data_IF_662563470485
#
_entry.id   IF_662563470485
#
_cell.length_a   1.000
_cell.length_b   1.000
_cell.length_c   1.000
_cell.angle_alpha   90.00
_cell.angle_beta   90.00
_cell.angle_gamma   90.00
#
_symmetry.space_group_name_H-M   'P 1'
#
loop_
_entity.id
_entity.type
_entity.pdbx_description
1 polymer ?
#
# COMPACT_ATOMS: atom_id res chain seq x y z
N UNK A 1 -7.84 -0.22 4.06
CA UNK A 1 -7.94 -1.39 4.72
C UNK A 1 -8.68 -1.89 5.74
N UNK A 2 -9.10 -2.90 6.01
CA UNK A 2 -9.75 -3.68 7.72
C UNK A 2 -8.52 -4.02 7.87
N UNK A 3 -8.69 -3.43 9.92
CA UNK A 3 -7.93 -4.10 10.77
C UNK A 3 -8.71 -5.26 11.33
N UNK A 4 -7.65 -6.10 11.27
CA UNK A 4 -7.68 -7.35 12.00
C UNK A 4 -8.41 -7.63 13.34
N UNK A 5 -9.19 -8.17 13.78
CA UNK A 5 -9.53 -8.23 15.22
C UNK A 5 -8.31 -7.61 16.36
N UNK A 6 -8.79 -7.55 17.84
CA UNK A 6 -7.83 -6.93 18.42
C UNK A 6 -7.33 -9.00 19.23
N UNK A 7 -6.58 -9.11 19.13
CA UNK A 7 -5.68 -10.06 19.62
C UNK A 7 -6.15 -10.26 20.77
N UNK A 8 -6.68 -11.42 21.77
CA UNK A 8 -6.81 -11.30 23.35
C UNK A 8 -5.03 -11.91 24.34
N UNK A 9 -4.61 -12.00 23.33
CA UNK A 9 -3.53 -11.97 24.27
C UNK A 9 -1.59 -11.68 24.02
N UNK A 10 -1.09 -12.00 24.44
CA UNK A 10 -0.19 -11.44 24.77
C UNK A 10 0.80 -10.75 23.36
N UNK A 11 1.51 -9.61 23.75
CA UNK A 11 2.75 -8.92 23.04
C UNK A 11 3.23 -9.48 21.67
N UNK A 12 3.47 -10.79 21.77
CA UNK A 12 3.81 -11.80 20.63
C UNK A 12 3.05 -12.28 19.67
N UNK A 13 1.40 -12.11 20.23
CA UNK A 13 0.48 -11.71 18.93
C UNK A 13 0.52 -10.64 18.02
N UNK A 14 0.21 -9.52 19.01
CA UNK A 14 -0.01 -8.20 18.47
C UNK A 14 1.39 -8.34 17.69
N UNK A 15 2.76 -8.93 17.93
CA UNK A 15 3.39 -8.62 16.31
C UNK A 15 3.59 -9.80 15.32
N UNK A 16 2.51 -10.13 15.09
CA UNK A 16 2.18 -11.50 14.09
C UNK A 16 0.79 -10.20 13.12
N UNK A 17 0.59 -9.32 13.54
CA UNK A 17 -0.92 -8.12 13.18
C UNK A 17 -0.19 -7.04 12.35
N UNK A 18 -0.42 -7.12 10.59
CA UNK A 18 -0.20 -5.56 10.28
C UNK A 18 -1.88 -5.44 9.52
N UNK A 19 -1.52 -3.74 9.19
CA UNK A 19 -2.81 -3.75 7.85
C UNK A 19 -2.00 -3.24 7.23
N UNK A 20 -2.74 -3.29 5.96
CA UNK A 20 -2.24 -3.06 4.57
C UNK A 20 -3.06 -2.47 3.76
N UNK A 21 -3.14 -0.81 3.41
CA UNK A 21 -4.12 -0.33 2.67
C UNK A 21 -3.42 0.08 1.47
N UNK A 22 -3.97 0.35 0.14
CA UNK A 22 -3.63 0.71 -1.27
C UNK A 22 -4.29 1.34 -1.76
N UNK A 23 -3.87 2.51 -2.39
CA UNK A 23 -4.37 3.26 -3.47
C UNK A 23 -3.76 2.73 -4.64
N UNK A 24 -4.96 2.83 -5.95
CA UNK A 24 -4.79 2.40 -7.46
C UNK A 24 -5.51 3.45 -8.53
N UNK A 25 -4.55 3.55 -9.65
CA UNK A 25 -4.76 4.48 -10.33
C UNK A 25 -5.42 3.79 -11.65
N UNK A 26 -5.99 4.53 -12.14
CA UNK A 26 -6.11 3.51 -13.83
C UNK A 26 -5.12 3.37 -14.65
N UNK A 27 -4.79 2.75 -15.34
CA UNK A 27 -3.75 2.22 -16.55
C UNK A 27 -4.31 1.83 -17.77
N UNK A 28 -3.56 1.40 -19.11
CA UNK A 28 -4.74 1.13 -19.70
C UNK A 28 -5.70 1.28 -20.90
N UNK A 29 -6.49 0.60 -21.68
CA UNK A 29 -7.27 0.87 -22.52
C UNK A 29 -8.43 1.71 -21.40
N UNK A 30 -8.98 3.28 -21.97
CA UNK A 30 -9.47 3.62 -20.92
C UNK A 30 -9.42 3.85 -19.38
N UNK A 31 -7.76 3.37 -18.99
CA UNK A 31 -7.67 3.75 -17.39
C UNK A 31 -8.09 2.54 -16.80
N UNK A 32 -8.79 1.65 -17.40
CA UNK A 32 -9.86 0.30 -16.52
C UNK A 32 -8.84 -0.36 -16.14
N UNK A 33 -7.45 -0.42 -16.27
CA UNK A 33 -6.72 -1.61 -15.67
C UNK A 33 -6.64 -0.55 -14.26
N UNK A 34 -5.61 -1.54 -13.22
CA UNK A 34 -5.54 -1.25 -11.99
C UNK A 34 -4.00 -0.93 -11.58
N UNK A 35 -3.54 0.04 -11.35
CA UNK A 35 -2.00 0.10 -10.95
C UNK A 35 -1.92 0.96 -9.48
N UNK A 36 -0.87 -0.17 -9.27
CA UNK A 36 0.07 0.35 -7.80
C UNK A 36 0.45 2.12 -7.14
N UNK A 37 -0.34 2.98 -6.43
CA UNK A 37 0.36 4.15 -6.63
C UNK A 37 0.33 4.64 -5.12
N UNK A 38 0.58 3.69 -4.22
CA UNK A 38 0.63 4.27 -2.68
C UNK A 38 -0.24 2.67 -2.12
N UNK A 39 1.16 2.64 -1.30
CA UNK A 39 1.00 1.20 -0.17
C UNK A 39 1.10 2.25 1.49
N UNK A 40 0.26 1.96 2.17
CA UNK A 40 0.53 1.93 3.30
C UNK A 40 0.72 0.71 4.21
N UNK A 41 1.50 0.09 5.27
CA UNK A 41 1.37 -0.70 6.22
C UNK A 41 1.69 -0.03 7.51
N UNK A 42 0.76 -0.74 8.57
CA UNK A 42 0.84 -0.23 9.87
C UNK A 42 1.25 -1.76 10.82
N UNK A 43 1.39 -1.88 11.91
CA UNK A 43 1.42 -3.24 12.46
C UNK A 43 0.15 -2.37 13.79
N UNK A 44 -0.02 -4.03 14.53
CA UNK A 44 -0.99 -3.64 15.33
C UNK A 44 -1.35 -2.65 16.41
N UNK A 45 0.14 -2.07 16.88
CA UNK A 45 -0.02 -0.96 17.39
C UNK A 45 -0.44 0.56 16.93
N UNK A 46 -0.46 0.39 15.58
CA UNK A 46 -0.86 1.79 14.80
C UNK A 46 0.24 2.46 13.89
N UNK A 47 1.43 2.09 14.10
CA UNK A 47 2.69 2.53 14.12
C UNK A 47 2.72 2.40 12.50
N UNK A 48 3.80 3.28 12.14
CA UNK A 48 3.65 3.45 10.04
C UNK A 48 4.62 2.58 10.26
N UNK A 49 4.71 1.72 9.27
CA UNK A 49 6.00 0.61 9.33
C UNK A 49 6.35 0.98 7.47
N UNK A 50 5.56 1.22 6.80
CA UNK A 50 5.64 1.76 5.59
C UNK A 50 4.64 2.41 5.06
N UNK A 51 5.09 3.83 4.51
CA UNK A 51 4.01 4.61 3.45
C UNK A 51 5.00 5.35 2.28
N UNK A 52 4.21 5.33 1.00
CA UNK A 52 5.05 5.56 -0.01
C UNK A 52 4.28 5.56 -1.03
N UNK A 53 4.54 6.50 -1.65
CA UNK A 53 3.87 6.21 -3.28
C UNK A 53 4.69 5.85 -4.10
N UNK A 54 3.97 4.78 -4.84
CA UNK A 54 4.44 4.41 -6.05
C UNK A 54 4.23 4.14 -7.46
N UNK A 55 5.45 4.40 -8.07
CA UNK A 55 5.22 4.95 -9.49
C UNK A 55 4.72 3.35 -10.50
N UNK A 56 3.61 3.31 -11.37
CA UNK A 56 3.27 2.14 -11.99
C UNK A 56 4.22 2.69 -13.21
N UNK A 57 4.37 1.13 -13.64
CA UNK A 57 5.01 0.66 -14.72
C UNK A 57 4.47 1.56 -15.83
N UNK A 58 3.04 1.06 -16.30
CA UNK A 58 2.40 1.59 -17.43
C UNK A 58 2.57 3.56 -16.96
N UNK A 59 1.74 3.91 -18.64
CA UNK A 59 1.11 5.42 -18.39
C UNK A 59 0.04 5.34 -17.63
N UNK A 60 -0.23 6.31 -16.79
CA UNK A 60 -1.72 6.83 -16.04
C UNK A 60 -2.88 7.33 -17.02
N UNK A 61 -3.60 6.54 -17.06
CA UNK A 61 -4.51 7.27 -17.94
C UNK A 61 -5.36 8.26 -17.08
N UNK A 62 -6.25 7.73 -15.66
CA UNK A 62 -7.03 7.78 -14.94
C UNK A 62 -6.30 7.70 -13.35
N UNK A 63 -6.14 9.18 -12.88
CA UNK A 63 -5.21 9.61 -11.58
C UNK A 63 -6.38 8.74 -10.35
N UNK A 64 -7.90 8.67 -11.42
CA UNK A 64 -9.23 8.72 -9.86
C UNK A 64 -9.12 9.21 -8.24
N UNK A 65 -8.88 10.85 -8.98
CA UNK A 65 -7.87 11.16 -7.86
C UNK A 65 -9.02 11.53 -6.34
N UNK A 66 -10.49 11.89 -7.32
CA UNK A 66 -11.70 11.58 -6.36
C UNK A 66 -12.03 10.25 -5.23
N UNK A 67 -11.44 9.34 -5.50
CA UNK A 67 -11.35 7.89 -4.74
C UNK A 67 -9.93 7.88 -4.30
N UNK A 68 -8.82 7.98 -5.06
CA UNK A 68 -7.77 7.19 -4.64
C UNK A 68 -7.04 8.14 -3.52
N UNK A 69 -7.18 9.74 -3.75
CA UNK A 69 -6.18 11.49 -3.21
C UNK A 69 -5.20 11.09 -3.98
N UNK A 70 -4.79 10.42 -5.19
CA UNK A 70 -3.55 10.54 -5.95
C UNK A 70 -3.07 11.38 -7.05
N UNK A 71 -2.91 12.61 -6.51
CA UNK A 71 -2.64 13.59 -7.74
C UNK A 71 -1.38 13.33 -8.63
N UNK A 72 -0.97 14.00 -9.75
CA UNK A 72 0.56 13.96 -10.22
C UNK A 72 1.61 14.18 -9.85
N UNK A 73 1.83 15.23 -9.11
CA UNK A 73 2.48 15.85 -8.41
C UNK A 73 2.86 15.13 -7.10
N UNK A 74 2.39 14.03 -6.43
CA UNK A 74 2.81 13.07 -5.61
C UNK A 74 3.45 11.93 -6.40
N UNK A 75 3.35 11.92 -7.52
CA UNK A 75 4.48 10.70 -8.30
C UNK A 75 6.00 11.19 -8.67
N UNK A 76 6.10 12.30 -8.58
CA UNK A 76 7.27 12.98 -8.84
C UNK A 76 8.57 11.97 -8.52
N UNK A 77 8.32 12.28 -6.84
CA UNK A 77 9.60 11.46 -6.43
C UNK A 77 9.02 9.96 -5.53
N UNK A 78 8.34 9.26 -6.71
CA UNK A 78 7.67 8.27 -5.54
C UNK A 78 8.62 6.87 -6.41
N UNK A 79 8.72 5.79 -5.40
CA UNK A 79 9.61 4.77 -5.34
C UNK A 79 9.05 3.96 -6.21
N UNK A 80 10.14 3.25 -6.90
CA UNK A 80 9.88 2.06 -8.22
C UNK A 80 9.35 0.94 -7.52
N UNK A 81 8.17 0.34 -8.28
CA UNK A 81 7.21 -0.62 -8.13
C UNK A 81 8.26 -2.33 -7.31
N UNK A 82 9.15 -2.21 -8.09
CA UNK A 82 10.21 -3.48 -7.95
C UNK A 82 10.99 -3.19 -6.16
N UNK A 83 11.17 -2.27 -5.86
CA UNK A 83 12.08 -2.52 -4.11
C UNK A 83 10.72 -1.87 -3.33
N UNK A 84 9.75 -1.15 -4.04
CA UNK A 84 8.79 -1.27 -3.04
C UNK A 84 7.99 -2.74 -3.02
N UNK A 85 7.89 -3.28 -3.69
CA UNK A 85 7.52 -4.82 -3.54
C UNK A 85 8.14 -5.74 -2.74
N UNK A 86 10.01 -5.42 -3.01
CA UNK A 86 10.77 -6.00 -2.28
C UNK A 86 10.57 -5.62 -0.69
N UNK A 87 10.57 -4.44 -0.72
CA UNK A 87 9.85 -4.12 0.66
C UNK A 87 8.56 -4.72 1.76
N UNK A 88 7.57 -4.59 0.93
CA UNK A 88 6.42 -5.20 1.40
C UNK A 88 6.47 -6.60 1.89
N UNK A 89 6.93 -7.35 1.28
CA UNK A 89 7.13 -9.19 1.30
C UNK A 89 8.17 -9.39 2.51
N UNK A 90 9.11 -8.12 2.59
CA UNK A 90 10.05 -8.46 3.58
C UNK A 90 9.02 -8.23 5.12
N UNK A 91 7.96 -6.86 4.85
CA UNK A 91 7.48 -6.35 6.24
C UNK A 91 6.13 -7.38 6.73
N UNK A 92 5.77 -8.15 5.37
CA UNK A 92 4.72 -9.03 6.09
C UNK A 92 4.96 -10.67 5.94
N UNK A 93 6.16 -10.70 5.46
CA UNK A 93 6.48 -12.16 5.67
C UNK A 93 6.43 -12.73 7.59
N UNK A 94 5.59 -13.98 7.11
CA UNK A 94 5.47 -14.66 8.34
C UNK A 94 4.37 -14.01 9.26
N UNK A 95 3.52 -12.86 8.62
CA UNK A 95 2.72 -11.78 9.32
C UNK A 95 1.32 -12.19 8.98
N UNK A 96 0.36 -11.79 9.87
CA UNK A 96 -1.27 -11.90 9.42
C UNK A 96 -1.66 -10.34 8.89
N UNK A 97 -1.98 -10.15 7.90
CA UNK A 97 -2.55 -9.22 7.06
C UNK A 97 -4.54 -9.02 7.06
#
# INVERSE_FOLDING_TARGET
>A
GLFPPAPTSSAQEAGKYVAMDCEMVGVGPEGQLHALARVSIVNFHGAILLDCYVRPVETIVDYRTAVSGIRPHHLRDARDLASVRTEVCELIAGKIV
#
